data_IF_854664536250
#
_entry.id   IF_854664536250
#
_cell.length_a   1.000
_cell.length_b   1.000
_cell.length_c   1.000
_cell.angle_alpha   90.00
_cell.angle_beta   90.00
_cell.angle_gamma   90.00
#
_symmetry.space_group_name_H-M   'P 1'
#
loop_
_entity.id
_entity.type
_entity.pdbx_description
1 polymer ?
2 non-polymer ?
3 non-polymer ?
4 non-polymer ?
5 non-polymer ?
6 water ?
#
# COMPACT_ATOMS: atom_id res chain seq x y z
N UNK A 3 -26.26 6.51 14.26
CA UNK A 3 -25.43 5.30 13.99
C UNK A 3 -24.38 5.62 12.92
N UNK A 4 -23.20 5.03 13.06
CA UNK A 4 -22.12 5.27 12.11
C UNK A 4 -21.93 4.10 11.14
N UNK A 5 -21.85 4.40 9.83
CA UNK A 5 -21.66 3.36 8.82
C UNK A 5 -20.31 2.65 8.98
N UNK A 6 -20.24 1.37 8.58
CA UNK A 6 -19.03 0.55 8.68
C UNK A 6 -17.88 0.91 7.74
N UNK A 7 -16.67 0.53 8.16
CA UNK A 7 -15.45 0.77 7.38
C UNK A 7 -14.39 -0.21 7.86
N UNK A 8 -13.51 -0.62 6.95
CA UNK A 8 -12.44 -1.56 7.28
C UNK A 8 -11.08 -0.98 6.90
N UNK A 9 -10.11 -1.15 7.79
CA UNK A 9 -8.72 -0.69 7.55
C UNK A 9 -7.90 -1.98 7.49
N UNK A 10 -7.13 -2.15 6.41
CA UNK A 10 -6.28 -3.34 6.27
C UNK A 10 -4.85 -2.84 6.06
N UNK A 11 -4.08 -2.82 7.14
CA UNK A 11 -2.70 -2.35 7.09
C UNK A 11 -1.66 -3.42 7.41
N UNK A 12 -0.41 -3.01 7.35
CA UNK A 12 0.68 -3.93 7.61
C UNK A 12 1.89 -3.50 6.83
N UNK A 13 3.07 -4.07 7.12
CA UNK A 13 4.29 -3.70 6.41
C UNK A 13 4.28 -4.12 4.95
N UNK A 14 5.18 -3.53 4.18
CA UNK A 14 5.27 -3.84 2.77
C UNK A 14 5.63 -5.32 2.57
N UNK A 15 4.96 -5.96 1.61
CA UNK A 15 5.16 -7.37 1.25
C UNK A 15 4.45 -8.37 2.16
N UNK A 16 3.66 -7.86 3.12
CA UNK A 16 2.94 -8.73 4.05
C UNK A 16 1.78 -9.47 3.38
N UNK A 17 1.32 -8.98 2.24
CA UNK A 17 0.23 -9.63 1.54
C UNK A 17 -1.12 -8.95 1.79
N UNK A 18 -1.10 -7.65 2.07
CA UNK A 18 -2.33 -6.90 2.33
C UNK A 18 -3.27 -6.92 1.12
N UNK A 19 -2.74 -6.58 -0.04
CA UNK A 19 -3.54 -6.54 -1.26
C UNK A 19 -4.19 -7.90 -1.52
N UNK A 20 -3.46 -8.96 -1.19
CA UNK A 20 -3.96 -10.31 -1.38
C UNK A 20 -5.23 -10.56 -0.58
N UNK A 21 -5.19 -10.23 0.70
CA UNK A 21 -6.34 -10.41 1.59
C UNK A 21 -7.49 -9.47 1.28
N UNK A 22 -7.17 -8.27 0.80
CA UNK A 22 -8.20 -7.29 0.45
C UNK A 22 -9.07 -7.84 -0.66
N UNK A 23 -8.43 -8.40 -1.68
CA UNK A 23 -9.15 -8.96 -2.81
C UNK A 23 -10.04 -10.12 -2.38
N UNK A 24 -9.56 -10.90 -1.40
CA UNK A 24 -10.33 -12.02 -0.89
C UNK A 24 -11.58 -11.51 -0.19
N UNK A 25 -11.41 -10.50 0.67
CA UNK A 25 -12.52 -9.90 1.39
C UNK A 25 -13.51 -9.27 0.42
N UNK A 26 -12.98 -8.74 -0.68
CA UNK A 26 -13.80 -8.10 -1.69
C UNK A 26 -14.76 -9.11 -2.33
N UNK A 27 -14.44 -10.39 -2.21
CA UNK A 27 -15.28 -11.44 -2.77
C UNK A 27 -16.27 -12.00 -1.75
N UNK A 28 -16.13 -11.59 -0.49
CA UNK A 28 -17.01 -12.09 0.56
C UNK A 28 -18.05 -11.06 0.99
N UNK A 29 -17.71 -9.78 0.84
CA UNK A 29 -18.61 -8.70 1.22
C UNK A 29 -18.63 -7.62 0.15
N UNK A 30 -19.67 -6.77 0.14
CA UNK A 30 -19.77 -5.69 -0.85
C UNK A 30 -18.83 -4.58 -0.40
N UNK A 31 -17.59 -4.62 -0.90
CA UNK A 31 -16.60 -3.62 -0.52
C UNK A 31 -16.25 -2.63 -1.61
N UNK A 32 -15.59 -1.56 -1.20
CA UNK A 32 -15.11 -0.52 -2.11
C UNK A 32 -13.64 -0.38 -1.71
N UNK A 33 -12.75 -0.95 -2.53
CA UNK A 33 -11.32 -0.90 -2.25
C UNK A 33 -10.75 0.50 -2.41
N UNK A 34 -10.07 0.97 -1.37
CA UNK A 34 -9.46 2.30 -1.37
C UNK A 34 -8.01 2.16 -0.95
N UNK A 35 -7.10 2.50 -1.86
CA UNK A 35 -5.68 2.39 -1.58
C UNK A 35 -5.16 3.51 -0.68
N UNK A 36 -4.35 3.11 0.30
CA UNK A 36 -3.74 4.04 1.23
C UNK A 36 -2.24 3.82 1.04
N UNK A 37 -1.70 4.46 0.00
CA UNK A 37 -0.30 4.29 -0.36
C UNK A 37 0.18 5.52 -1.12
N UNK A 38 1.17 6.21 -0.57
CA UNK A 38 1.71 7.42 -1.18
C UNK A 38 2.44 7.17 -2.50
N UNK A 39 2.69 5.90 -2.81
CA UNK A 39 3.39 5.56 -4.04
C UNK A 39 2.45 5.10 -5.16
N UNK A 40 1.43 4.30 -4.81
CA UNK A 40 0.50 3.80 -5.81
C UNK A 40 -0.35 4.89 -6.46
N UNK A 41 -0.31 6.10 -5.92
CA UNK A 41 -1.07 7.20 -6.50
C UNK A 41 -0.48 7.64 -7.84
N UNK A 42 0.79 7.29 -8.09
CA UNK A 42 1.47 7.73 -9.32
C UNK A 42 1.39 6.86 -10.57
N UNK A 43 0.92 7.45 -11.66
CA UNK A 43 0.84 6.74 -12.94
C UNK A 43 2.27 6.55 -13.43
N UNK A 44 2.51 5.46 -14.14
CA UNK A 44 3.84 5.18 -14.65
C UNK A 44 4.80 4.53 -13.66
N UNK A 45 4.33 4.29 -12.45
CA UNK A 45 5.14 3.65 -11.41
C UNK A 45 4.34 2.45 -10.95
N UNK A 46 4.46 1.36 -11.71
CA UNK A 46 3.68 0.16 -11.43
C UNK A 46 4.48 -1.07 -10.99
N UNK A 47 5.58 -1.32 -11.69
CA UNK A 47 6.42 -2.47 -11.40
C UNK A 47 7.18 -2.30 -10.08
N UNK A 48 7.89 -1.18 -9.97
CA UNK A 48 8.65 -0.91 -8.75
C UNK A 48 7.82 -0.65 -7.51
N UNK A 49 6.52 -0.42 -7.68
CA UNK A 49 5.64 -0.14 -6.55
C UNK A 49 4.81 -1.36 -6.15
N UNK A 50 4.96 -2.47 -6.88
CA UNK A 50 4.20 -3.68 -6.61
C UNK A 50 2.71 -3.40 -6.80
N UNK A 51 2.41 -2.52 -7.75
CA UNK A 51 1.02 -2.17 -8.04
C UNK A 51 0.31 -3.34 -8.70
N UNK A 52 -0.94 -3.60 -8.30
CA UNK A 52 -1.72 -4.70 -8.88
C UNK A 52 -1.77 -4.52 -10.40
N UNK A 53 -1.70 -5.62 -11.13
CA UNK A 53 -1.73 -5.58 -12.59
C UNK A 53 -3.01 -4.92 -13.10
N UNK A 54 -2.97 -4.46 -14.35
CA UNK A 54 -4.12 -3.82 -14.95
C UNK A 54 -5.32 -4.77 -14.94
N UNK A 55 -5.05 -6.07 -15.10
CA UNK A 55 -6.12 -7.06 -15.10
C UNK A 55 -6.74 -7.21 -13.71
N UNK A 56 -5.89 -7.25 -12.69
CA UNK A 56 -6.40 -7.38 -11.32
C UNK A 56 -7.16 -6.15 -10.88
N UNK A 57 -6.76 -4.98 -11.36
CA UNK A 57 -7.44 -3.75 -11.01
C UNK A 57 -8.81 -3.71 -11.68
N UNK A 58 -8.91 -4.32 -12.86
CA UNK A 58 -10.17 -4.35 -13.57
C UNK A 58 -11.19 -5.14 -12.75
N UNK A 59 -10.79 -6.28 -12.22
CA UNK A 59 -11.69 -7.10 -11.42
C UNK A 59 -11.79 -6.66 -9.97
N UNK A 60 -10.79 -5.91 -9.50
CA UNK A 60 -10.76 -5.41 -8.13
C UNK A 60 -10.38 -3.92 -8.16
N UNK A 61 -11.33 -3.06 -8.57
CA UNK A 61 -11.09 -1.62 -8.65
C UNK A 61 -10.61 -1.00 -7.33
N UNK A 62 -9.59 -0.15 -7.42
CA UNK A 62 -9.03 0.53 -6.26
C UNK A 62 -9.14 2.04 -6.43
N UNK A 63 -9.59 2.72 -5.38
CA UNK A 63 -9.68 4.17 -5.41
C UNK A 63 -8.30 4.68 -5.00
N UNK A 64 -7.94 5.85 -5.50
CA UNK A 64 -6.67 6.50 -5.17
C UNK A 64 -5.41 5.81 -5.71
N UNK A 65 -5.55 5.16 -6.87
CA UNK A 65 -4.42 4.54 -7.53
C UNK A 65 -4.40 5.18 -8.92
N UNK A 66 -3.21 5.58 -9.38
CA UNK A 66 -3.06 6.23 -10.68
C UNK A 66 -3.83 7.54 -10.79
N UNK A 67 -3.81 8.34 -9.73
CA UNK A 67 -4.53 9.62 -9.71
C UNK A 67 -3.62 10.84 -9.88
N UNK A 68 -2.31 10.62 -9.94
CA UNK A 68 -1.39 11.75 -10.08
C UNK A 68 -0.23 11.41 -11.02
N UNK A 69 0.35 12.44 -11.64
CA UNK A 69 1.50 12.26 -12.51
C UNK A 69 2.72 12.38 -11.60
N UNK A 70 3.82 11.68 -11.92
CA UNK A 70 5.03 11.76 -11.07
C UNK A 70 5.58 13.16 -10.81
N UNK A 71 5.21 14.12 -11.66
CA UNK A 71 5.70 15.49 -11.48
C UNK A 71 4.92 16.21 -10.39
N UNK A 72 3.80 15.62 -9.97
CA UNK A 72 2.93 16.22 -8.96
C UNK A 72 3.20 15.71 -7.54
N UNK A 73 2.78 16.51 -6.56
CA UNK A 73 2.94 16.17 -5.15
C UNK A 73 1.56 15.78 -4.59
N UNK A 74 1.54 15.04 -3.49
CA UNK A 74 0.28 14.60 -2.87
C UNK A 74 0.47 14.59 -1.36
N UNK A 75 -0.29 15.42 -0.65
CA UNK A 75 -0.17 15.51 0.80
C UNK A 75 -1.12 14.60 1.57
N UNK A 76 -0.84 14.42 2.86
CA UNK A 76 -1.70 13.60 3.72
C UNK A 76 -3.05 14.33 3.81
N UNK A 77 -3.02 15.64 3.65
CA UNK A 77 -4.24 16.46 3.70
C UNK A 77 -5.12 16.14 2.49
N UNK A 78 -4.50 15.99 1.33
CA UNK A 78 -5.25 15.67 0.13
C UNK A 78 -5.76 14.23 0.23
N UNK A 79 -4.94 13.34 0.79
CA UNK A 79 -5.37 11.95 0.94
C UNK A 79 -6.63 11.93 1.80
N UNK A 80 -6.58 12.66 2.91
CA UNK A 80 -7.70 12.76 3.83
C UNK A 80 -9.00 13.16 3.13
N UNK A 81 -8.93 14.22 2.33
CA UNK A 81 -10.12 14.70 1.61
C UNK A 81 -10.61 13.68 0.59
N UNK A 82 -9.68 13.12 -0.19
CA UNK A 82 -10.03 12.14 -1.21
C UNK A 82 -10.59 10.86 -0.59
N UNK A 83 -10.00 10.43 0.51
CA UNK A 83 -10.45 9.22 1.18
C UNK A 83 -11.84 9.42 1.79
N UNK A 84 -12.08 10.57 2.39
CA UNK A 84 -13.38 10.84 2.98
C UNK A 84 -14.45 10.85 1.89
N UNK A 85 -14.08 11.39 0.73
CA UNK A 85 -15.00 11.47 -0.40
C UNK A 85 -15.31 10.08 -0.94
N UNK A 86 -14.28 9.26 -1.10
CA UNK A 86 -14.45 7.91 -1.62
C UNK A 86 -15.27 7.06 -0.65
N UNK A 87 -15.05 7.24 0.65
CA UNK A 87 -15.78 6.49 1.66
C UNK A 87 -17.26 6.83 1.68
N UNK A 88 -17.57 8.12 1.57
CA UNK A 88 -18.95 8.58 1.57
C UNK A 88 -19.67 8.07 0.33
N UNK A 89 -18.96 8.09 -0.80
CA UNK A 89 -19.49 7.64 -2.08
C UNK A 89 -19.80 6.14 -2.04
N UNK A 90 -18.92 5.37 -1.39
CA UNK A 90 -19.12 3.94 -1.28
C UNK A 90 -20.27 3.66 -0.30
N UNK A 91 -20.25 4.37 0.82
CA UNK A 91 -21.27 4.22 1.84
C UNK A 91 -22.67 4.47 1.27
N UNK A 92 -22.82 5.54 0.49
CA UNK A 92 -24.10 5.88 -0.12
C UNK A 92 -24.61 4.73 -0.99
N UNK A 93 -23.68 3.91 -1.49
CA UNK A 93 -24.04 2.78 -2.34
C UNK A 93 -24.15 1.47 -1.54
N UNK A 94 -24.10 1.57 -0.21
CA UNK A 94 -24.20 0.37 0.61
C UNK A 94 -22.93 -0.46 0.62
N UNK A 95 -21.88 0.05 0.00
CA UNK A 95 -20.61 -0.66 -0.05
C UNK A 95 -19.79 -0.36 1.19
N UNK A 96 -18.98 -1.32 1.62
CA UNK A 96 -18.15 -1.13 2.80
C UNK A 96 -16.77 -0.63 2.37
N UNK A 97 -16.40 0.58 2.81
CA UNK A 97 -15.08 1.14 2.45
C UNK A 97 -13.99 0.25 3.03
N UNK A 98 -13.14 -0.27 2.16
CA UNK A 98 -12.04 -1.12 2.61
C UNK A 98 -10.73 -0.43 2.24
N UNK A 99 -10.14 0.27 3.21
CA UNK A 99 -8.89 0.97 3.00
C UNK A 99 -7.70 0.04 3.25
N UNK A 100 -6.95 -0.24 2.19
CA UNK A 100 -5.82 -1.13 2.28
C UNK A 100 -4.51 -0.46 1.83
N UNK A 101 -3.46 -0.63 2.64
CA UNK A 101 -2.18 -0.03 2.34
C UNK A 101 -1.28 0.09 3.55
N UNK A 102 -0.08 0.61 3.35
CA UNK A 102 0.86 0.75 4.46
C UNK A 102 1.39 2.13 4.75
N UNK A 103 0.77 3.18 4.19
CA UNK A 103 1.24 4.55 4.47
C UNK A 103 0.55 5.00 5.75
N UNK A 104 1.21 4.75 6.88
CA UNK A 104 0.65 5.07 8.18
C UNK A 104 0.27 6.53 8.39
N UNK A 105 1.03 7.43 7.78
CA UNK A 105 0.79 8.86 7.89
C UNK A 105 -0.60 9.19 7.33
N UNK A 106 -1.01 8.43 6.32
CA UNK A 106 -2.32 8.63 5.72
C UNK A 106 -3.42 8.16 6.69
N UNK A 107 -3.28 6.96 7.22
CA UNK A 107 -4.27 6.44 8.17
C UNK A 107 -4.40 7.41 9.35
N UNK A 108 -3.26 7.92 9.82
CA UNK A 108 -3.22 8.85 10.94
C UNK A 108 -4.06 10.09 10.67
N UNK A 109 -3.84 10.71 9.51
CA UNK A 109 -4.57 11.90 9.12
C UNK A 109 -6.07 11.66 9.08
N UNK A 110 -6.47 10.45 8.69
CA UNK A 110 -7.88 10.10 8.62
C UNK A 110 -8.50 9.98 10.01
N UNK A 111 -7.83 9.25 10.89
CA UNK A 111 -8.31 9.06 12.26
C UNK A 111 -8.23 10.34 13.09
N UNK A 112 -7.14 11.08 12.91
CA UNK A 112 -6.93 12.32 13.65
C UNK A 112 -7.10 13.55 12.77
N UNK A 113 -6.03 13.92 12.06
CA UNK A 113 -6.09 15.09 11.19
C UNK A 113 -4.78 15.84 11.11
N UNK A 199 -13.52 10.75 12.47
CA UNK A 199 -14.00 9.83 11.47
C UNK A 199 -15.42 9.34 11.78
N UNK A 200 -16.39 9.72 10.94
CA UNK A 200 -17.80 9.34 11.13
C UNK A 200 -18.07 7.92 10.61
N UNK A 201 -17.29 6.96 11.11
CA UNK A 201 -17.42 5.57 10.71
C UNK A 201 -17.06 4.65 11.87
N UNK A 202 -17.68 3.47 11.91
CA UNK A 202 -17.35 2.49 12.92
C UNK A 202 -16.31 1.66 12.18
N UNK A 203 -15.04 1.87 12.52
CA UNK A 203 -13.95 1.19 11.83
C UNK A 203 -13.41 -0.08 12.48
N UNK A 204 -13.22 -1.11 11.67
CA UNK A 204 -12.64 -2.37 12.11
C UNK A 204 -11.24 -2.33 11.50
N UNK A 205 -10.22 -2.39 12.35
CA UNK A 205 -8.84 -2.31 11.88
C UNK A 205 -8.09 -3.64 11.88
N UNK A 206 -7.66 -4.05 10.70
CA UNK A 206 -6.94 -5.29 10.51
C UNK A 206 -5.48 -5.03 10.11
N UNK A 207 -4.59 -5.91 10.55
CA UNK A 207 -3.16 -5.81 10.23
C UNK A 207 -2.63 -7.20 9.91
N UNK A 208 -1.75 -7.28 8.92
CA UNK A 208 -1.19 -8.57 8.55
C UNK A 208 0.32 -8.49 8.38
N UNK A 209 1.00 -9.53 8.86
CA UNK A 209 2.45 -9.62 8.78
C UNK A 209 2.88 -11.01 9.27
N UNK A 210 4.10 -11.43 8.91
CA UNK A 210 4.61 -12.74 9.33
C UNK A 210 5.02 -12.64 10.79
N UNK A 211 5.01 -13.74 11.53
CA UNK A 211 5.41 -13.70 12.93
C UNK A 211 6.90 -13.40 13.02
N UNK A 212 7.68 -13.99 12.11
CA UNK A 212 9.12 -13.78 12.06
C UNK A 212 9.43 -12.74 10.98
N UNK A 213 10.11 -11.68 11.35
CA UNK A 213 10.46 -10.63 10.40
C UNK A 213 11.43 -11.12 9.33
N UNK A 214 12.15 -12.20 9.63
CA UNK A 214 13.10 -12.76 8.69
C UNK A 214 12.36 -13.29 7.46
N UNK A 215 11.13 -13.76 7.67
CA UNK A 215 10.31 -14.26 6.57
C UNK A 215 9.92 -13.10 5.66
N UNK A 216 9.59 -11.96 6.27
CA UNK A 216 9.22 -10.77 5.49
C UNK A 216 10.43 -10.25 4.73
N UNK A 217 11.60 -10.28 5.36
CA UNK A 217 12.82 -9.79 4.74
C UNK A 217 13.21 -10.59 3.50
N UNK A 218 13.10 -11.91 3.58
CA UNK A 218 13.44 -12.76 2.44
C UNK A 218 12.52 -12.44 1.25
N UNK A 219 11.23 -12.27 1.53
CA UNK A 219 10.26 -11.96 0.48
C UNK A 219 10.55 -10.60 -0.14
N UNK A 220 10.94 -9.65 0.69
CA UNK A 220 11.25 -8.31 0.21
C UNK A 220 12.41 -8.35 -0.78
N UNK A 221 13.44 -9.12 -0.47
CA UNK A 221 14.60 -9.23 -1.35
C UNK A 221 14.23 -9.94 -2.65
N UNK A 222 13.48 -11.02 -2.54
CA UNK A 222 13.07 -11.79 -3.70
C UNK A 222 12.13 -10.96 -4.59
N UNK A 223 11.16 -10.29 -3.97
CA UNK A 223 10.21 -9.46 -4.72
C UNK A 223 10.95 -8.34 -5.46
N UNK A 224 11.95 -7.73 -4.82
CA UNK A 224 12.69 -6.67 -5.47
C UNK A 224 13.46 -7.19 -6.68
N UNK A 225 14.07 -8.37 -6.56
CA UNK A 225 14.82 -8.92 -7.67
C UNK A 225 13.90 -9.26 -8.84
N UNK A 226 12.68 -9.64 -8.53
CA UNK A 226 11.72 -9.96 -9.59
C UNK A 226 11.28 -8.68 -10.31
N UNK A 227 11.16 -7.59 -9.57
CA UNK A 227 10.78 -6.31 -10.16
C UNK A 227 11.77 -5.95 -11.26
N UNK A 228 13.06 -6.17 -10.98
CA UNK A 228 14.11 -5.88 -11.97
C UNK A 228 13.91 -6.76 -13.19
N UNK A 229 13.47 -8.00 -12.97
CA UNK A 229 13.23 -8.93 -14.05
C UNK A 229 12.01 -8.56 -14.89
N UNK A 230 11.02 -7.94 -14.25
CA UNK A 230 9.81 -7.57 -14.96
C UNK A 230 9.83 -6.20 -15.63
N UNK A 231 10.98 -5.54 -15.61
CA UNK A 231 11.09 -4.24 -16.27
C UNK A 231 11.14 -3.01 -15.40
N UNK A 232 11.61 -3.15 -14.16
CA UNK A 232 11.71 -2.02 -13.24
C UNK A 232 12.64 -0.96 -13.82
N UNK A 233 13.79 -1.37 -14.33
CA UNK A 233 14.74 -0.42 -14.88
C UNK A 233 14.17 0.36 -16.06
N UNK A 234 13.50 -0.34 -16.98
CA UNK A 234 12.91 0.33 -18.15
C UNK A 234 11.85 1.33 -17.69
N UNK A 235 11.12 0.95 -16.65
CA UNK A 235 10.08 1.82 -16.09
C UNK A 235 10.70 3.12 -15.61
N UNK A 236 11.80 3.02 -14.88
CA UNK A 236 12.45 4.21 -14.35
C UNK A 236 13.16 4.99 -15.46
N UNK A 237 13.62 4.31 -16.51
CA UNK A 237 14.27 5.00 -17.61
C UNK A 237 13.33 6.02 -18.22
N UNK A 238 12.04 5.68 -18.30
CA UNK A 238 11.06 6.61 -18.87
C UNK A 238 10.88 7.85 -17.98
N UNK A 239 11.02 7.66 -16.67
CA UNK A 239 10.89 8.79 -15.73
C UNK A 239 12.16 9.61 -15.80
N UNK A 240 13.29 8.90 -15.84
CA UNK A 240 14.63 9.50 -15.90
C UNK A 240 14.82 10.37 -17.13
N UNK A 241 14.08 10.06 -18.19
CA UNK A 241 14.20 10.80 -19.45
C UNK A 241 13.40 12.09 -19.48
N UNK A 242 12.51 12.27 -18.50
CA UNK A 242 11.69 13.47 -18.45
C UNK A 242 12.41 14.66 -17.83
N UNK A 243 12.46 15.75 -18.57
CA UNK A 243 13.13 16.95 -18.07
C UNK A 243 12.37 17.54 -16.90
N UNK A 244 11.05 17.30 -16.84
CA UNK A 244 10.27 17.84 -15.73
C UNK A 244 10.27 16.97 -14.46
N UNK A 245 11.14 15.96 -14.45
CA UNK A 245 11.26 15.11 -13.26
C UNK A 245 12.72 15.10 -12.82
N UNK A 246 12.95 15.03 -11.51
CA UNK A 246 14.31 14.92 -11.01
C UNK A 246 14.32 13.97 -9.81
N UNK A 247 15.50 13.48 -9.47
CA UNK A 247 15.65 12.51 -8.38
C UNK A 247 15.16 12.97 -7.01
N UNK A 248 15.03 14.27 -6.81
CA UNK A 248 14.59 14.77 -5.52
C UNK A 248 13.09 14.90 -5.32
N UNK A 249 12.30 14.62 -6.35
CA UNK A 249 10.84 14.73 -6.25
C UNK A 249 10.19 13.74 -5.29
N UNK A 250 9.03 14.12 -4.72
CA UNK A 250 8.29 13.27 -3.78
C UNK A 250 8.02 11.87 -4.35
N UNK A 251 7.59 11.82 -5.61
CA UNK A 251 7.29 10.56 -6.27
C UNK A 251 8.49 9.62 -6.30
N UNK A 252 9.66 10.16 -6.61
CA UNK A 252 10.86 9.35 -6.68
C UNK A 252 11.32 8.81 -5.33
N UNK A 253 10.61 9.18 -4.26
CA UNK A 253 10.93 8.69 -2.93
C UNK A 253 10.37 7.28 -2.71
N UNK A 254 9.49 6.84 -3.61
CA UNK A 254 8.91 5.50 -3.50
C UNK A 254 10.13 4.57 -3.39
N UNK A 255 10.13 3.66 -2.40
CA UNK A 255 11.31 2.81 -2.20
C UNK A 255 11.86 2.11 -3.43
N UNK A 256 13.17 2.22 -3.59
CA UNK A 256 13.83 1.59 -4.71
C UNK A 256 14.03 2.50 -5.91
N UNK A 257 13.10 3.42 -6.15
CA UNK A 257 13.24 4.28 -7.32
C UNK A 257 14.49 5.12 -7.41
N UNK A 258 14.91 5.71 -6.30
CA UNK A 258 16.12 6.53 -6.30
C UNK A 258 17.35 5.68 -6.64
N UNK A 259 17.39 4.46 -6.13
CA UNK A 259 18.51 3.55 -6.40
C UNK A 259 18.58 3.22 -7.89
N UNK A 260 17.43 2.95 -8.50
CA UNK A 260 17.41 2.66 -9.92
C UNK A 260 17.81 3.94 -10.67
N UNK A 261 17.30 5.09 -10.22
CA UNK A 261 17.63 6.36 -10.84
C UNK A 261 19.15 6.60 -10.81
N UNK A 262 19.78 6.37 -9.65
CA UNK A 262 21.22 6.56 -9.52
C UNK A 262 21.99 5.59 -10.43
N UNK A 263 21.48 4.38 -10.57
CA UNK A 263 22.11 3.39 -11.42
C UNK A 263 22.14 3.96 -12.84
N UNK A 264 21.01 4.51 -13.28
CA UNK A 264 20.89 5.11 -14.59
C UNK A 264 21.80 6.33 -14.76
N UNK A 265 22.17 6.97 -13.65
CA UNK A 265 23.07 8.12 -13.71
C UNK A 265 24.51 7.65 -13.75
N UNK A 266 24.71 6.34 -13.68
CA UNK A 266 26.05 5.78 -13.72
C UNK A 266 26.78 5.92 -12.40
N UNK A 267 26.04 6.14 -11.32
CA UNK A 267 26.66 6.32 -10.01
C UNK A 267 26.81 5.00 -9.24
N UNK A 268 26.00 4.01 -9.58
CA UNK A 268 26.02 2.73 -8.89
C UNK A 268 26.17 1.55 -9.83
N UNK A 269 26.66 0.44 -9.28
CA UNK A 269 26.80 -0.80 -10.04
C UNK A 269 25.45 -1.50 -9.91
N UNK A 270 25.19 -2.46 -10.78
CA UNK A 270 23.93 -3.19 -10.73
C UNK A 270 23.73 -3.81 -9.36
N UNK A 271 24.81 -4.35 -8.80
CA UNK A 271 24.78 -4.99 -7.48
C UNK A 271 24.44 -4.02 -6.35
N UNK A 272 25.06 -2.83 -6.38
CA UNK A 272 24.82 -1.82 -5.34
C UNK A 272 23.39 -1.29 -5.40
N UNK A 273 22.90 -1.12 -6.62
CA UNK A 273 21.54 -0.66 -6.84
C UNK A 273 20.57 -1.67 -6.21
N UNK A 274 20.84 -2.96 -6.46
CA UNK A 274 19.99 -4.01 -5.93
C UNK A 274 20.04 -4.10 -4.40
N UNK A 275 21.25 -4.11 -3.84
CA UNK A 275 21.39 -4.21 -2.39
C UNK A 275 20.78 -3.01 -1.66
N UNK A 276 21.01 -1.81 -2.19
CA UNK A 276 20.48 -0.61 -1.54
C UNK A 276 18.97 -0.41 -1.72
N UNK A 277 18.41 -0.99 -2.78
CA UNK A 277 16.98 -0.88 -2.98
C UNK A 277 16.28 -1.79 -1.98
N UNK A 278 16.90 -2.94 -1.73
CA UNK A 278 16.37 -3.90 -0.78
C UNK A 278 16.46 -3.32 0.64
N UNK A 279 17.60 -2.69 0.96
CA UNK A 279 17.80 -2.07 2.26
C UNK A 279 16.72 -0.99 2.49
N UNK A 280 16.51 -0.16 1.47
CA UNK A 280 15.52 0.89 1.55
C UNK A 280 14.14 0.31 1.85
N UNK A 281 13.79 -0.80 1.21
CA UNK A 281 12.50 -1.44 1.40
C UNK A 281 12.39 -2.10 2.79
N UNK A 282 13.50 -2.65 3.26
CA UNK A 282 13.55 -3.28 4.57
C UNK A 282 13.40 -2.16 5.61
N UNK A 283 13.97 -1.00 5.31
CA UNK A 283 13.91 0.17 6.18
C UNK A 283 12.48 0.66 6.29
N UNK A 284 11.75 0.63 5.18
CA UNK A 284 10.36 1.03 5.17
C UNK A 284 9.54 0.12 6.10
N UNK A 285 9.74 -1.18 5.98
CA UNK A 285 9.01 -2.14 6.81
C UNK A 285 9.30 -1.88 8.29
N UNK A 286 10.54 -1.53 8.59
CA UNK A 286 10.95 -1.24 9.96
C UNK A 286 10.17 -0.01 10.48
N UNK A 287 10.05 1.02 9.65
CA UNK A 287 9.31 2.21 10.05
C UNK A 287 7.81 1.90 10.20
N UNK A 288 7.30 1.01 9.35
CA UNK A 288 5.89 0.66 9.43
C UNK A 288 5.62 -0.14 10.70
N UNK A 289 6.51 -1.07 11.03
CA UNK A 289 6.34 -1.86 12.25
C UNK A 289 6.33 -0.92 13.46
N UNK A 290 7.21 0.06 13.45
CA UNK A 290 7.27 1.01 14.56
C UNK A 290 5.91 1.66 14.75
N UNK A 291 5.32 2.15 13.66
CA UNK A 291 4.00 2.77 13.74
C UNK A 291 2.97 1.79 14.27
N UNK A 292 2.93 0.61 13.66
CA UNK A 292 1.97 -0.43 14.03
C UNK A 292 2.05 -0.91 15.49
N UNK A 293 3.27 -1.06 16.00
CA UNK A 293 3.43 -1.53 17.38
C UNK A 293 2.80 -0.58 18.40
N UNK A 294 2.66 0.68 18.04
CA UNK A 294 2.07 1.66 18.96
C UNK A 294 0.61 1.96 18.63
N UNK A 295 0.06 1.26 17.65
CA UNK A 295 -1.33 1.45 17.25
C UNK A 295 -2.29 0.57 18.04
N UNK A 296 -3.41 1.17 18.45
CA UNK A 296 -4.41 0.43 19.22
C UNK A 296 -5.56 -0.06 18.35
N UNK A 297 -6.34 -0.98 18.91
CA UNK A 297 -7.50 -1.54 18.23
C UNK A 297 -7.13 -2.23 16.92
N UNK A 298 -6.05 -3.02 16.94
CA UNK A 298 -5.62 -3.76 15.75
C UNK A 298 -5.83 -5.25 15.91
N UNK A 299 -6.43 -5.88 14.90
CA UNK A 299 -6.65 -7.31 14.93
C UNK A 299 -5.63 -7.94 13.98
N UNK A 300 -4.55 -8.47 14.57
CA UNK A 300 -3.48 -9.08 13.81
C UNK A 300 -3.72 -10.42 13.15
N UNK A 301 -3.13 -10.59 11.98
CA UNK A 301 -3.25 -11.81 11.21
C UNK A 301 -1.87 -12.20 10.69
N UNK A 302 -1.69 -13.49 10.45
CA UNK A 302 -0.40 -14.00 9.97
C UNK A 302 -0.39 -14.19 8.46
N UNK A 303 0.64 -13.64 7.82
CA UNK A 303 0.79 -13.73 6.38
C UNK A 303 0.88 -15.18 5.91
N UNK A 304 1.43 -16.04 6.75
CA UNK A 304 1.57 -17.45 6.40
C UNK A 304 0.31 -18.27 6.65
N UNK A 305 -0.65 -17.69 7.37
CA UNK A 305 -1.91 -18.39 7.67
C UNK A 305 -2.73 -18.57 6.40
N UNK A 306 -3.36 -19.73 6.27
CA UNK A 306 -4.16 -20.01 5.09
C UNK A 306 -5.64 -19.70 5.24
N UNK A 307 -6.08 -19.34 6.44
CA UNK A 307 -7.49 -19.05 6.66
C UNK A 307 -7.73 -17.66 7.24
N UNK A 308 -7.10 -16.65 6.64
CA UNK A 308 -7.26 -15.29 7.11
C UNK A 308 -8.63 -14.71 6.78
N UNK A 309 -9.23 -15.17 5.67
CA UNK A 309 -10.55 -14.69 5.29
C UNK A 309 -11.58 -14.95 6.40
N UNK A 310 -11.79 -16.24 6.75
CA UNK A 310 -12.76 -16.55 7.81
C UNK A 310 -12.43 -15.84 9.12
N UNK A 311 -11.14 -15.76 9.42
CA UNK A 311 -10.68 -15.10 10.65
C UNK A 311 -11.01 -13.61 10.63
N UNK A 312 -10.90 -13.00 9.46
CA UNK A 312 -11.19 -11.58 9.31
C UNK A 312 -12.69 -11.32 9.41
N UNK A 313 -13.46 -12.08 8.62
CA UNK A 313 -14.91 -11.94 8.62
C UNK A 313 -15.49 -12.10 10.01
N UNK A 314 -14.82 -12.91 10.83
CA UNK A 314 -15.27 -13.16 12.19
C UNK A 314 -15.05 -11.98 13.13
N UNK A 315 -14.01 -11.19 12.87
CA UNK A 315 -13.70 -10.04 13.73
C UNK A 315 -14.68 -8.86 13.63
N UNK A 316 -15.26 -8.65 12.46
CA UNK A 316 -16.20 -7.55 12.26
C UNK A 316 -17.21 -7.40 13.40
N UNK A 317 -17.67 -8.53 13.93
CA UNK A 317 -18.65 -8.52 15.01
C UNK A 317 -18.08 -7.97 16.31
N UNK A 318 -16.82 -8.29 16.61
CA UNK A 318 -16.17 -7.83 17.83
C UNK A 318 -16.23 -6.31 17.98
N UNK A 319 -15.95 -5.59 16.90
CA UNK A 319 -15.97 -4.13 16.91
C UNK A 319 -17.39 -3.58 16.79
N UNK A 320 -18.37 -4.42 17.09
CA UNK A 320 -19.77 -4.03 17.01
C UNK A 320 -20.24 -3.62 15.62
N UNK A 321 -19.94 -4.46 14.62
CA UNK A 321 -20.37 -4.19 13.26
C UNK A 321 -21.14 -5.37 12.70
N UNK A 322 -22.41 -5.14 12.39
CA UNK A 322 -23.29 -6.17 11.87
C UNK A 322 -23.31 -6.07 10.34
N UNK A 323 -22.65 -7.03 9.69
CA UNK A 323 -22.58 -7.04 8.23
C UNK A 323 -23.19 -8.33 7.68
X LIG B 1 -0.05 -4.05 -2.01
X LIG C 1 1.84 -0.65 -2.22
X LIG D 1 2.89 -3.60 -0.15
X LIG D 1 4.25 -3.20 -0.55
X LIG D 1 2.36 -2.70 1.09
X LIG D 1 1.83 -3.39 -1.33
X LIG D 1 2.81 -5.13 0.32
X LIG D 1 1.45 -5.99 0.38
X LIG D 1 1.60 -7.30 -0.30
X LIG D 1 1.08 -6.16 1.94
X LIG D 1 0.30 -5.10 -0.29
X LIG E 1 5.61 -0.45 -2.17
X LIG E 1 6.84 -1.15 -2.60
X LIG E 1 5.66 -0.27 -0.69
X LIG E 1 5.31 0.81 -2.97
X LIG E 1 4.52 -1.38 -2.50
X LIG E 1 7.08 -1.71 -3.82
X LIG E 1 4.76 0.10 0.24
X LIG E 1 6.39 1.66 -2.92
#
# INVERSE_FOLDING_TARGET
>A
MSSLPPAIFLMGPTAAGKTDLAMALADALPCELISVDSALIYRGMDIGTAKPSRELLARYPHRLIDIRDPAESYSAAEFRADALAAMAKATARGRIPLLVGGTMLYYKALLEGLADMPGADPEVRAAIEAEAQAEGWEALHRQLAEVDPESAARIHPNDPQRLMRALEVYRLGGVSMSDLRRRQSAEKADFDASGRNQLPYTVAQLAIAPEQRQVLHARIAQRFRQMLEQGFIAEVEALHARSDLHAGLPSIRAVGYRQVWDYLDGKLSYAEMTERGIIATRQLAKRQFTWLRSWSHLHWMDSLAGDNLPRALRYLKTVSILA
>B hetero
1 MG MG
>C hetero
1 CL CL
>D hetero
1 DPO P1 O1 O2 O3 O4 P2 O5 O6 O7
>E hetero
1 TRS C C1 C2 C3 N O1 O2 O3
#
